data_IF_505927465503
#
_entry.id   IF_505927465503
#
_cell.length_a   1.000
_cell.length_b   1.000
_cell.length_c   1.000
_cell.angle_alpha   90.00
_cell.angle_beta   90.00
_cell.angle_gamma   90.00
#
_symmetry.space_group_name_H-M   'P 1'
#
loop_
_entity.id
_entity.type
_entity.pdbx_description
1 polymer ?
#
# COMPACT_ATOMS: atom_id res chain seq x y z
N UNK A 1 7.23 11.83 -14.31
CA UNK A 1 7.31 12.92 -13.37
C UNK A 1 8.56 13.52 -12.61
N UNK A 2 9.37 13.15 -12.64
CA UNK A 2 10.75 13.64 -11.88
C UNK A 2 11.36 15.05 -12.90
N UNK A 3 10.69 15.14 -14.05
CA UNK A 3 11.22 16.45 -15.40
C UNK A 3 9.92 17.91 -15.02
N UNK A 4 8.73 17.39 -14.33
CA UNK A 4 8.10 18.15 -13.98
C UNK A 4 7.94 18.33 -12.52
N UNK A 5 8.32 18.25 -11.22
CA UNK A 5 8.53 18.19 -10.30
C UNK A 5 7.48 16.53 -9.46
N UNK A 6 6.95 16.07 -10.00
CA UNK A 6 6.38 15.16 -9.60
C UNK A 6 6.85 14.21 -8.96
N UNK A 7 6.23 13.75 -7.62
CA UNK A 7 6.74 12.22 -7.10
C UNK A 7 6.76 11.33 -7.36
N UNK A 8 7.54 10.27 -6.88
CA UNK A 8 7.00 8.95 -6.88
C UNK A 8 5.54 8.18 -6.63
N UNK A 9 4.81 7.31 -7.51
CA UNK A 9 3.16 6.72 -7.53
C UNK A 9 3.64 5.49 -7.56
N UNK A 10 2.76 4.85 -7.34
CA UNK A 10 2.35 3.45 -7.72
C UNK A 10 0.95 3.37 -7.99
N UNK A 11 0.55 2.15 -8.49
CA UNK A 11 -1.06 2.15 -8.79
C UNK A 11 -1.64 2.33 -7.57
N UNK A 12 -2.93 2.45 -7.03
CA UNK A 12 -3.61 2.49 -6.29
C UNK A 12 -4.41 1.48 -6.57
N UNK A 13 -4.76 0.17 -5.66
CA UNK A 13 -5.69 -0.79 -6.09
C UNK A 13 -7.21 -0.32 -6.04
N UNK A 14 -7.63 0.54 -4.87
CA UNK A 14 -8.93 0.99 -4.50
C UNK A 14 -9.33 1.63 -5.54
N UNK A 15 -8.58 2.57 -5.87
CA UNK A 15 -8.98 3.27 -7.53
C UNK A 15 -9.29 2.31 -9.07
N UNK A 16 -8.38 1.35 -8.89
CA UNK A 16 -8.63 0.22 -9.77
C UNK A 16 -10.21 -0.14 -9.83
N UNK A 17 -9.96 -0.92 -8.37
CA UNK A 17 -11.48 -1.63 -8.52
C UNK A 17 -12.68 -0.68 -8.42
N UNK A 18 -12.30 0.47 -8.51
CA UNK A 18 -13.91 1.58 -8.36
C UNK A 18 -13.82 1.52 -9.76
N UNK A 19 -12.68 1.72 -10.76
CA UNK A 19 -12.86 2.24 -12.34
C UNK A 19 -13.63 1.12 -12.87
N UNK A 20 -13.04 -0.03 -12.43
CA UNK A 20 -13.53 -1.62 -13.16
C UNK A 20 -15.32 -1.88 -12.58
N UNK A 21 -15.49 -1.73 -11.29
CA UNK A 21 -16.65 -1.41 -11.11
C UNK A 21 -18.02 -0.21 -11.94
N UNK A 22 -17.04 0.62 -11.90
CA UNK A 22 -17.65 1.51 -13.09
C UNK A 22 -18.01 1.03 -14.38
N UNK A 23 -17.42 0.17 -15.03
CA UNK A 23 -17.40 -0.30 -16.30
C UNK A 23 -15.80 0.16 -17.38
N UNK A 24 -14.63 0.66 -16.82
CA UNK A 24 -13.79 0.92 -17.51
C UNK A 24 -13.02 -0.55 -18.26
N UNK A 25 -12.85 -0.62 -18.90
CA UNK A 25 -12.27 -1.88 -19.59
C UNK A 25 -10.60 -1.99 -20.38
N UNK A 26 -10.28 -0.20 -20.22
CA UNK A 26 -8.43 0.03 -20.64
C UNK A 26 -8.18 1.39 -19.78
N UNK A 27 -7.04 1.38 -20.49
CA UNK A 27 -6.51 2.77 -19.53
C UNK A 27 -6.83 4.29 -19.83
N UNK A 28 -7.61 4.04 -20.65
CA UNK A 28 -8.58 5.65 -21.06
C UNK A 28 -9.37 6.18 -19.95
N UNK A 29 -9.77 5.80 -19.29
CA UNK A 29 -10.61 5.96 -17.91
C UNK A 29 -9.87 6.85 -16.94
N UNK A 30 -8.36 6.21 -16.79
CA UNK A 30 -6.98 6.74 -16.32
C UNK A 30 -6.92 8.16 -16.69
N UNK A 31 -6.41 7.85 -17.95
CA UNK A 31 -6.14 9.26 -18.79
C UNK A 31 -6.92 10.41 -18.79
N UNK A 32 -8.34 10.08 -18.84
CA UNK A 32 -9.79 11.24 -18.47
C UNK A 32 -9.61 11.30 -16.72
N UNK A 33 -8.94 10.85 -16.36
CA UNK A 33 -9.42 11.14 -14.40
C UNK A 33 -8.38 11.78 -14.43
N UNK A 34 -6.74 11.87 -15.08
CA UNK A 34 -5.76 12.70 -14.99
C UNK A 34 -6.25 13.79 -15.78
N UNK A 35 -6.75 14.24 -16.67
CA UNK A 35 -7.15 15.38 -17.05
C UNK A 35 -8.38 16.09 -16.46
N UNK A 36 -9.40 15.30 -15.86
CA UNK A 36 -9.87 16.03 -15.10
C UNK A 36 -9.46 16.32 -13.25
N UNK A 37 -8.37 15.44 -13.25
CA UNK A 37 -7.57 16.13 -11.83
C UNK A 37 -6.67 17.66 -11.97
N UNK A 38 -6.67 17.48 -13.20
CA UNK A 38 -5.70 18.78 -13.85
C UNK A 38 -6.50 19.87 -13.87
N UNK A 39 -7.55 19.79 -15.24
CA UNK A 39 -8.80 20.88 -15.41
C UNK A 39 -9.09 21.08 -13.47
N UNK A 40 -9.59 20.34 -12.54
CA UNK A 40 -10.29 20.65 -11.49
C UNK A 40 -9.05 21.50 -11.11
N UNK A 41 -7.66 21.23 -10.96
CA UNK A 41 -6.72 21.80 -9.86
C UNK A 41 -6.87 23.41 -10.38
N UNK A 42 -6.90 23.56 -11.72
CA UNK A 42 -6.39 24.72 -12.50
C UNK A 42 -7.78 25.77 -12.39
N UNK A 43 -9.18 25.46 -11.50
CA UNK A 43 -10.04 26.04 -11.70
C UNK A 43 -10.72 26.01 -10.29
N UNK A 44 -10.30 25.44 -9.50
CA UNK A 44 -10.63 24.82 -8.18
C UNK A 44 -9.46 25.21 -6.96
N UNK A 45 -7.78 25.42 -7.48
CA UNK A 45 -7.23 25.62 -6.63
C UNK A 45 -7.16 26.41 -5.53
N UNK A 46 -7.96 27.68 -6.09
CA UNK A 46 -8.33 28.72 -4.82
C UNK A 46 -9.22 28.70 -3.99
N UNK A 47 -9.72 27.57 -4.50
CA UNK A 47 -10.93 27.14 -3.04
C UNK A 47 -10.37 25.98 -2.26
N UNK A 48 -9.63 25.57 -2.61
CA UNK A 48 -8.67 24.29 -1.89
C UNK A 48 -8.05 24.87 -0.77
N UNK A 49 -7.51 26.26 -0.50
CA UNK A 49 -7.06 27.11 0.63
C UNK A 49 -8.27 27.07 1.89
N UNK A 50 -9.31 27.00 1.28
CA UNK A 50 -10.83 26.97 2.53
C UNK A 50 -11.51 25.57 2.95
N UNK A 51 -10.51 24.48 2.23
CA UNK A 51 -10.52 23.04 3.08
C UNK A 51 -9.85 23.03 4.13
N UNK A 52 -10.60 22.78 5.84
CA UNK A 52 -10.58 22.97 6.97
C UNK A 52 -9.47 21.85 6.60
N UNK A 53 -8.37 21.45 7.57
CA UNK A 53 -7.53 20.14 8.13
C UNK A 53 -8.10 19.18 8.53
N UNK A 54 -9.09 19.42 9.65
CA UNK A 54 -9.73 18.29 10.63
C UNK A 54 -10.70 17.60 9.63
N UNK A 55 -10.96 18.04 7.99
CA UNK A 55 -11.11 17.16 7.29
C UNK A 55 -10.57 16.37 6.42
N UNK A 56 -9.90 16.58 6.27
CA UNK A 56 -8.50 16.25 5.66
C UNK A 56 -7.88 15.07 6.45
N UNK A 57 -7.85 15.35 7.59
CA UNK A 57 -7.17 14.29 8.74
C UNK A 57 -8.11 13.22 8.87
N UNK A 58 -9.66 13.78 9.17
CA UNK A 58 -10.98 12.61 8.79
C UNK A 58 -10.73 11.64 7.57
N UNK A 59 -10.76 12.08 6.40
CA UNK A 59 -10.18 11.13 5.02
C UNK A 59 -9.54 10.31 5.43
N UNK A 60 -8.25 10.95 6.04
CA UNK A 60 -6.96 9.83 6.22
C UNK A 60 -7.65 8.73 7.09
N UNK A 61 -7.64 9.09 8.61
CA UNK A 61 -8.02 8.29 9.28
C UNK A 61 -8.94 7.35 8.62
N UNK A 62 -10.41 7.57 7.72
CA UNK A 62 -11.41 6.45 7.42
C UNK A 62 -10.37 5.63 5.90
N UNK A 63 -9.61 6.20 5.29
CA UNK A 63 -8.91 5.26 4.54
C UNK A 63 -8.00 4.38 5.13
N UNK A 64 -7.20 4.97 6.57
CA UNK A 64 -6.37 4.17 6.40
C UNK A 64 -6.88 2.82 7.44
N UNK A 65 -8.52 2.97 7.94
CA UNK A 65 -8.72 2.13 8.74
C UNK A 65 -9.71 0.99 7.49
N UNK A 66 -9.91 1.80 6.39
CA UNK A 66 -10.55 0.60 5.41
C UNK A 66 -9.27 0.02 4.48
N UNK A 67 -8.31 0.87 4.78
CA UNK A 67 -6.90 -0.35 4.51
C UNK A 67 -6.67 -1.20 5.36
N UNK A 68 -6.76 -1.55 6.80
CA UNK A 68 -6.17 -2.40 7.76
C UNK A 68 -6.90 -3.41 7.53
N UNK A 69 -6.35 -4.61 6.65
CA UNK A 69 -6.69 -5.56 6.69
C UNK A 69 -6.70 -6.74 8.02
N UNK A 70 -7.70 -6.22 9.13
CA UNK A 70 -7.45 -7.07 10.35
C UNK A 70 -7.33 -8.06 10.59
N UNK A 71 -8.46 -8.77 9.64
CA UNK A 71 -8.62 -10.30 9.70
C UNK A 71 -7.52 -10.99 9.26
N UNK A 72 -6.50 -10.57 8.04
CA UNK A 72 -5.61 -10.90 7.28
C UNK A 72 -4.04 -11.07 8.90
N UNK A 73 -4.57 -9.91 8.92
CA UNK A 73 -3.73 -9.58 10.77
C UNK A 73 -3.32 -10.67 11.14
N UNK A 74 -4.31 -10.94 11.87
CA UNK A 74 -4.80 -11.97 12.98
C UNK A 74 -4.41 -13.61 12.19
N UNK A 75 -4.71 -13.72 10.97
CA UNK A 75 -4.56 -15.04 10.21
C UNK A 75 -2.90 -15.00 10.23
N UNK A 76 -2.25 -14.20 9.90
CA UNK A 76 -0.94 -13.77 9.63
C UNK A 76 -0.24 -14.57 11.33
N UNK A 77 -0.59 -14.02 12.10
CA UNK A 77 -0.07 -14.08 13.75
C UNK A 77 -0.20 -15.65 14.14
N UNK A 78 -1.10 -16.55 13.64
CA UNK A 78 -1.52 -18.03 13.90
C UNK A 78 -0.14 -18.74 13.79
N UNK A 79 0.52 -18.69 12.37
CA UNK A 79 1.52 -19.21 12.11
C UNK A 79 2.60 -18.30 12.20
N UNK A 80 3.79 -19.42 13.25
CA UNK A 80 4.56 -18.46 13.80
C UNK A 80 5.69 -17.77 12.76
N UNK A 81 6.40 -18.68 11.94
CA UNK A 81 7.24 -18.01 10.80
C UNK A 81 6.42 -16.92 10.16
N UNK A 82 4.81 -16.49 9.58
CA UNK A 82 4.51 -15.80 9.11
C UNK A 82 4.56 -14.85 10.00
N UNK A 83 4.03 -14.90 11.43
CA UNK A 83 3.81 -13.73 12.18
C UNK A 83 5.56 -13.24 12.28
N UNK A 84 6.79 -13.75 12.29
CA UNK A 84 7.72 -13.59 13.13
C UNK A 84 8.01 -12.12 11.62
N UNK A 85 7.73 -12.95 10.53
CA UNK A 85 7.98 -11.84 9.05
C UNK A 85 7.14 -10.47 9.07
N UNK A 86 5.92 -10.66 9.38
CA UNK A 86 4.72 -9.96 9.61
C UNK A 86 5.43 -9.04 10.97
N UNK A 87 5.77 -9.17 11.86
CA UNK A 87 6.05 -8.30 13.52
C UNK A 87 7.29 -8.19 13.10
N UNK A 88 8.51 -8.34 12.71
CA UNK A 88 9.51 -7.82 11.69
C UNK A 88 9.58 -6.50 11.12
N UNK A 89 8.67 -6.82 10.21
CA UNK A 89 8.17 -5.66 9.01
C UNK A 89 7.78 -4.67 9.80
N UNK A 90 6.58 -5.03 10.75
CA UNK A 90 5.44 -3.96 11.07
C UNK A 90 6.26 -3.12 12.37
N UNK A 91 6.53 -3.77 13.24
CA UNK A 91 7.63 -3.16 14.08
C UNK A 91 8.23 -1.86 13.86
N UNK A 92 9.30 -2.61 13.05
CA UNK A 92 10.90 -1.84 12.45
C UNK A 92 9.71 -0.56 11.55
N UNK A 93 8.72 -0.76 10.98
CA UNK A 93 8.01 0.22 10.12
C UNK A 93 7.04 1.34 11.18
N UNK A 94 7.01 0.89 12.09
CA UNK A 94 5.99 1.94 13.39
C UNK A 94 7.13 2.46 13.87
N UNK A 95 8.59 1.48 14.21
CA UNK A 95 9.54 2.39 15.27
C UNK A 95 10.70 2.87 14.95
N UNK A 96 10.99 2.66 13.34
CA UNK A 96 11.99 3.08 12.49
C UNK A 96 11.60 4.07 11.21
N UNK A 97 11.36 3.68 10.25
CA UNK A 97 10.79 3.82 9.11
C UNK A 97 10.43 2.29 8.06
N UNK A 98 10.16 2.96 6.70
CA UNK A 98 9.45 1.80 5.97
C UNK A 98 10.24 1.10 5.51
N UNK A 99 11.91 1.75 5.09
CA UNK A 99 12.59 1.14 3.96
C UNK A 99 13.49 -0.38 4.89
N UNK A 100 13.50 0.38 6.51
CA UNK A 100 14.19 -0.87 6.97
C UNK A 100 13.42 -1.98 7.33
N UNK A 101 11.92 -1.43 7.72
CA UNK A 101 11.03 -2.56 8.00
C UNK A 101 10.51 -3.49 6.66
N UNK A 102 10.88 -3.15 5.62
CA UNK A 102 10.71 -3.81 4.19
C UNK A 102 11.85 -4.52 4.50
N UNK A 103 13.00 -4.18 4.34
CA UNK A 103 14.45 -4.87 4.47
C UNK A 103 13.78 -6.83 5.21
N UNK A 104 13.79 -5.92 6.49
CA UNK A 104 13.99 -6.66 7.76
C UNK A 104 12.96 -7.63 7.01
N UNK A 105 11.54 -7.40 6.95
CA UNK A 105 10.60 -8.44 6.14
C UNK A 105 11.13 -9.48 5.61
N UNK A 106 11.52 -9.15 4.32
CA UNK A 106 12.25 -9.68 3.37
C UNK A 106 13.18 -10.55 3.45
N UNK A 107 14.04 -10.61 4.49
CA UNK A 107 15.28 -11.16 5.21
C UNK A 107 14.45 -12.52 5.71
N UNK A 108 14.29 -11.96 7.05
CA UNK A 108 12.93 -12.69 7.86
C UNK A 108 12.12 -13.87 6.69
N UNK A 109 11.45 -13.45 5.50
CA UNK A 109 10.64 -14.45 5.20
C UNK A 109 11.83 -15.24 4.12
N UNK A 110 12.75 -14.77 3.36
CA UNK A 110 14.12 -14.98 2.72
C UNK A 110 14.44 -16.70 3.72
N UNK A 111 14.89 -16.01 4.62
CA UNK A 111 15.55 -17.46 5.52
C UNK A 111 14.77 -18.35 6.24
N UNK A 112 13.23 -18.07 6.33
CA UNK A 112 12.34 -19.05 7.19
C UNK A 112 12.06 -19.83 5.46
N UNK A 113 12.10 -19.15 3.96
CA UNK A 113 11.34 -19.70 3.39
C UNK A 113 12.72 -21.21 2.60
N UNK A 114 13.71 -20.74 3.24
CA UNK A 114 15.26 -21.86 2.82
C UNK A 114 15.22 -22.39 3.60
N UNK A 115 14.93 -22.60 4.94
CA UNK A 115 14.50 -23.36 5.80
C UNK A 115 13.88 -24.39 5.69
N UNK A 116 12.66 -23.88 5.17
CA UNK A 116 11.59 -25.02 4.48
C UNK A 116 11.85 -25.80 3.17
N UNK A 117 12.76 -25.66 2.35
CA UNK A 117 13.40 -26.49 1.51
C UNK A 117 14.34 -27.08 1.95
N UNK A 118 14.83 -27.36 3.42
CA UNK A 118 15.94 -27.47 3.46
C UNK A 118 16.09 -29.82 3.95
N UNK A 119 14.50 -30.06 3.70
CA UNK A 119 14.43 -31.53 3.56
C UNK A 119 13.79 -32.11 2.31
N UNK A 120 14.89 -32.80 1.24
CA UNK A 120 14.74 -33.77 0.59
C UNK A 120 15.64 -34.99 1.88
N UNK A 121 14.89 -35.79 2.59
CA UNK A 121 15.35 -37.31 3.04
C UNK A 121 15.84 -37.92 1.83
N UNK A 122 17.47 -37.65 1.79
CA UNK A 122 18.08 -38.56 0.76
C UNK A 122 18.88 -39.81 1.42
N UNK A 123 18.00 -40.84 1.85
CA UNK A 123 18.43 -41.89 2.64
C UNK A 123 17.34 -43.30 1.98
N UNK A 124 18.40 -44.05 0.89
CA UNK A 124 18.45 -45.27 0.39
C UNK A 124 16.93 -45.81 -0.06
#
# INVERSE_FOLDING_TARGET
>A
SALFGGISVTGTIARTATNIRAGARGPLAGMLHALFVLMFMFLAAPLARYIPLASLAGVLLVVCWSMAEKAEFVRLLRDWRSAAALLATFGLTLLRDLTSGIVAGCVVAAVLALARRRIPEEGD
#
